data_IF_071579768402
#
_entry.id   IF_071579768402
#
_cell.length_a   1.000
_cell.length_b   1.000
_cell.length_c   1.000
_cell.angle_alpha   90.00
_cell.angle_beta   90.00
_cell.angle_gamma   90.00
#
_symmetry.space_group_name_H-M   'P 1'
#
loop_
_entity.id
_entity.type
_entity.pdbx_description
1 polymer ?
#
# COMPACT_ATOMS: atom_id res chain seq x y z
N UNK A 1 3.26 34.86 1.61
CA UNK A 1 1.97 34.31 2.58
C UNK A 1 2.65 32.75 2.64
N UNK A 2 2.36 31.74 4.08
CA UNK A 2 3.04 30.78 3.83
C UNK A 2 2.18 29.59 3.57
N UNK A 3 2.09 28.92 3.01
CA UNK A 3 1.20 27.69 2.37
C UNK A 3 0.21 27.42 3.24
N UNK A 4 0.19 27.77 4.78
CA UNK A 4 -0.80 27.38 5.73
C UNK A 4 -1.88 28.38 5.83
N UNK A 5 -1.37 29.62 5.32
CA UNK A 5 -2.99 30.61 5.07
C UNK A 5 -4.03 30.36 4.53
N UNK A 6 -3.16 29.54 3.04
CA UNK A 6 -4.19 28.90 2.15
C UNK A 6 -5.05 28.05 2.74
N UNK A 7 -4.51 27.28 3.24
CA UNK A 7 -5.00 25.91 3.68
C UNK A 7 -6.10 26.43 4.79
N UNK A 8 -6.20 27.52 5.67
CA UNK A 8 -7.10 27.72 6.64
C UNK A 8 -8.10 28.69 5.79
N UNK A 9 -8.46 29.18 4.46
CA UNK A 9 -9.41 30.59 4.07
C UNK A 9 -9.64 30.33 2.36
N UNK A 10 -9.38 28.92 1.72
CA UNK A 10 -10.06 28.58 0.56
C UNK A 10 -10.70 27.55 0.24
N UNK A 11 -10.48 26.77 1.43
CA UNK A 11 -10.65 25.06 1.46
C UNK A 11 -12.32 24.66 1.03
N UNK A 12 -13.47 25.80 1.06
CA UNK A 12 -14.64 25.69 0.65
C UNK A 12 -14.79 26.16 -1.23
N UNK A 13 -14.18 27.01 -1.74
CA UNK A 13 -13.76 27.42 -2.92
C UNK A 13 -13.27 26.36 -3.84
N UNK A 14 -11.85 26.16 -3.19
CA UNK A 14 -11.53 25.19 -3.96
C UNK A 14 -12.53 23.70 -4.67
N UNK A 15 -13.08 23.43 -3.49
CA UNK A 15 -14.08 22.16 -3.61
C UNK A 15 -15.17 22.45 -4.66
N UNK A 16 -16.03 23.69 -4.80
CA UNK A 16 -16.58 24.52 -5.22
C UNK A 16 -16.15 24.16 -7.14
N UNK A 17 -14.63 25.11 -7.49
CA UNK A 17 -13.97 25.09 -9.13
C UNK A 17 -14.11 23.45 -9.60
N UNK A 18 -14.16 22.47 -8.56
CA UNK A 18 -13.83 21.09 -9.22
C UNK A 18 -15.06 20.55 -8.84
N UNK A 19 -15.96 21.03 -8.76
CA UNK A 19 -17.41 20.50 -8.83
C UNK A 19 -18.11 20.82 -9.86
N UNK A 20 -17.36 21.70 -10.81
CA UNK A 20 -18.06 22.16 -11.97
C UNK A 20 -17.83 20.91 -13.05
N UNK A 21 -16.30 20.37 -12.65
CA UNK A 21 -16.53 19.41 -13.50
C UNK A 21 -17.66 18.23 -13.72
N UNK A 22 -18.62 18.89 -14.44
CA UNK A 22 -19.71 17.95 -14.82
C UNK A 22 -19.17 16.03 -15.34
N UNK A 23 -19.10 15.55 -14.91
CA UNK A 23 -18.90 14.15 -15.37
C UNK A 23 -19.33 13.43 -16.04
N UNK A 24 -18.66 13.28 -17.51
CA UNK A 24 -19.85 12.87 -18.67
C UNK A 24 -20.01 11.99 -18.21
N UNK A 25 -22.02 11.44 -18.96
CA UNK A 25 -22.24 10.00 -18.66
C UNK A 25 -21.39 8.64 -18.68
N UNK A 26 -20.73 8.70 -19.61
CA UNK A 26 -19.64 7.98 -19.36
C UNK A 26 -18.53 7.77 -18.53
N UNK A 27 -18.06 8.33 -17.98
CA UNK A 27 -17.25 8.38 -16.97
C UNK A 27 -18.12 7.93 -15.65
N UNK A 28 -19.42 8.47 -15.83
CA UNK A 28 -20.14 8.10 -14.31
C UNK A 28 -20.69 6.35 -14.83
N UNK A 29 -21.29 5.80 -16.05
CA UNK A 29 -21.36 4.52 -16.62
C UNK A 29 -19.64 3.71 -15.99
N UNK A 30 -18.59 4.18 -16.45
CA UNK A 30 -17.33 3.73 -16.11
C UNK A 30 -17.00 3.44 -14.74
N UNK A 31 -16.89 4.62 -13.88
CA UNK A 31 -17.33 4.09 -12.03
C UNK A 31 -18.08 3.46 -11.43
N UNK A 32 -19.07 3.18 -12.11
CA UNK A 32 -20.01 2.62 -11.73
C UNK A 32 -19.79 0.96 -11.94
N UNK A 33 -19.43 0.59 -13.26
CA UNK A 33 -18.77 -0.66 -13.51
C UNK A 33 -17.55 -1.25 -12.64
N UNK A 34 -16.60 0.02 -12.45
CA UNK A 34 -15.69 -0.48 -11.71
C UNK A 34 -15.74 -0.36 -10.40
N UNK A 35 -16.85 0.14 -9.82
CA UNK A 35 -17.05 -0.55 -8.15
C UNK A 35 -17.86 -2.00 -8.05
N UNK A 36 -17.86 -3.08 -9.47
CA UNK A 36 -18.48 -4.08 -8.99
C UNK A 36 -16.78 -5.23 -9.42
N UNK A 37 -16.01 -4.75 -9.88
CA UNK A 37 -15.31 -4.92 -10.57
C UNK A 37 -13.90 -4.78 -9.28
N UNK A 38 -12.95 -6.30 -9.38
CA UNK A 38 -11.46 -6.03 -8.61
C UNK A 38 -10.44 -5.14 -9.69
N UNK A 39 -9.88 -4.48 -8.39
CA UNK A 39 -8.94 -3.40 -9.14
C UNK A 39 -7.97 -4.47 -8.98
N UNK A 40 -6.62 -4.05 -9.99
CA UNK A 40 -5.41 -4.39 -9.20
C UNK A 40 -4.77 -3.81 -10.27
N UNK A 41 -3.32 -3.67 -9.58
CA UNK A 41 -1.92 -3.21 -9.61
C UNK A 41 -1.00 -4.11 -10.75
N UNK A 42 -0.67 -4.12 -11.65
CA UNK A 42 0.55 -5.16 -12.25
C UNK A 42 2.07 -4.13 -12.43
N UNK A 43 3.12 -4.29 -11.47
CA UNK A 43 4.44 -3.82 -11.81
C UNK A 43 5.11 -4.57 -13.21
N UNK A 44 5.28 -3.83 -14.47
CA UNK A 44 5.92 -4.18 -15.65
C UNK A 44 7.56 -3.64 -14.97
N UNK A 45 8.60 -4.19 -15.65
CA UNK A 45 9.73 -3.75 -15.62
C UNK A 45 10.04 -3.50 -17.24
N UNK A 46 10.47 -2.64 -17.33
CA UNK A 46 11.01 -1.89 -18.31
C UNK A 46 12.77 -2.72 -18.35
N UNK A 47 12.71 -3.24 -20.02
CA UNK A 47 13.97 -3.90 -20.70
C UNK A 47 14.89 -2.80 -20.99
N UNK A 48 16.03 -2.59 -19.87
CA UNK A 48 16.71 -1.76 -19.55
C UNK A 48 18.15 -2.27 -20.58
N UNK A 49 18.11 -2.94 -20.75
CA UNK A 49 19.31 -3.71 -21.18
C UNK A 49 18.55 -3.49 -23.03
N UNK A 50 17.50 -3.68 -23.76
CA UNK A 50 16.95 -3.06 -25.09
C UNK A 50 16.81 -1.43 -25.14
N UNK A 51 17.34 -0.60 -23.91
CA UNK A 51 16.66 0.99 -24.57
C UNK A 51 17.78 1.62 -25.39
N UNK A 52 18.09 2.05 -26.22
CA UNK A 52 18.67 2.57 -27.00
C UNK A 52 18.86 4.11 -26.21
N UNK A 53 19.96 4.98 -26.49
CA UNK A 53 20.39 6.15 -26.10
C UNK A 53 19.25 7.24 -26.01
N UNK A 54 18.53 7.50 -27.55
CA UNK A 54 17.40 8.31 -27.69
C UNK A 54 16.06 8.37 -26.28
N UNK A 55 15.93 6.51 -26.48
CA UNK A 55 14.91 5.90 -25.23
C UNK A 55 14.93 6.62 -23.96
N UNK A 56 16.57 6.16 -23.90
CA UNK A 56 16.80 6.73 -22.20
C UNK A 56 16.83 7.64 -21.60
N UNK A 57 17.45 8.71 -22.99
CA UNK A 57 17.56 10.17 -22.54
C UNK A 57 16.06 10.81 -22.23
N UNK A 58 15.20 10.43 -23.38
CA UNK A 58 13.44 10.55 -23.13
C UNK A 58 13.17 10.43 -21.76
N UNK A 59 13.11 8.91 -21.47
CA UNK A 59 12.46 8.68 -20.09
C UNK A 59 13.19 9.39 -18.86
N UNK A 60 14.66 9.46 -19.02
CA UNK A 60 15.49 10.28 -17.98
C UNK A 60 14.63 11.72 -18.01
N UNK A 61 14.53 12.91 -18.72
CA UNK A 61 14.33 13.69 -19.14
C UNK A 61 12.79 13.65 -18.81
N UNK A 62 12.07 12.83 -18.56
CA UNK A 62 10.70 12.83 -18.69
C UNK A 62 10.54 13.15 -16.76
N UNK A 63 11.52 12.20 -16.14
CA UNK A 63 11.91 12.83 -14.86
C UNK A 63 12.14 13.98 -14.31
N UNK A 64 13.23 14.64 -14.63
CA UNK A 64 13.74 15.72 -15.30
C UNK A 64 12.37 16.69 -14.73
N UNK A 65 11.93 16.60 -15.97
CA UNK A 65 11.39 17.97 -16.42
C UNK A 65 10.29 17.87 -15.04
N UNK A 66 9.90 16.69 -14.89
CA UNK A 66 8.35 16.63 -13.97
C UNK A 66 9.12 17.22 -12.46
N UNK A 67 10.52 16.70 -12.24
CA UNK A 67 10.79 17.51 -11.03
C UNK A 67 10.69 18.86 -11.23
N UNK A 68 11.14 19.70 -12.15
CA UNK A 68 11.08 20.95 -12.41
C UNK A 68 9.67 21.68 -12.47
N UNK A 69 8.61 21.00 -12.85
CA UNK A 69 7.22 21.46 -12.80
C UNK A 69 7.04 21.19 -11.54
N UNK A 70 7.19 20.42 -10.93
CA UNK A 70 6.49 20.20 -9.23
C UNK A 70 7.19 21.38 -8.33
N UNK A 71 8.56 21.32 -8.61
CA UNK A 71 9.42 22.50 -7.88
C UNK A 71 9.01 23.86 -8.35
N UNK A 72 8.80 24.16 -9.11
CA UNK A 72 7.82 25.68 -9.71
C UNK A 72 6.46 25.49 -9.31
N UNK A 73 5.52 24.41 -9.24
CA UNK A 73 4.04 24.86 -8.40
C UNK A 73 3.89 24.63 -7.10
N UNK A 74 5.63 24.47 -6.20
CA UNK A 74 5.60 24.03 -4.87
C UNK A 74 5.92 25.57 -4.52
N UNK A 75 6.63 27.21 -5.40
CA UNK A 75 6.85 27.96 -5.55
C UNK A 75 5.77 28.57 -4.92
N UNK A 76 4.50 28.52 -5.58
CA UNK A 76 3.31 28.77 -5.36
C UNK A 76 2.29 28.09 -5.72
N UNK A 77 1.85 27.89 -4.72
CA UNK A 77 0.85 26.62 -5.09
C UNK A 77 -0.20 26.66 -5.16
N UNK A 78 -0.82 27.84 -4.70
CA UNK A 78 -2.19 29.12 -5.16
C UNK A 78 -2.29 29.40 -6.46
N UNK A 79 -1.48 29.79 -6.94
CA UNK A 79 -1.90 30.58 -8.86
C UNK A 79 -1.42 28.93 -9.44
N UNK A 80 -0.36 27.86 -9.26
CA UNK A 80 0.12 26.79 -10.18
C UNK A 80 0.07 25.93 -9.62
N UNK A 81 -1.23 25.43 -8.94
CA UNK A 81 -1.67 24.25 -8.88
C UNK A 81 -2.85 23.93 -9.62
N UNK A 82 -2.88 24.18 -10.83
CA UNK A 82 -4.10 24.42 -11.71
C UNK A 82 -3.79 23.83 -13.21
N UNK A 83 -4.56 23.20 -13.88
CA UNK A 83 -4.74 22.07 -14.89
C UNK A 83 -3.95 23.63 -16.17
N UNK A 84 -4.50 25.13 -15.93
CA UNK A 84 -4.70 25.98 -17.32
C UNK A 84 -3.19 26.65 -16.76
N UNK A 85 -2.86 26.32 -15.82
CA UNK A 85 -1.33 27.19 -15.58
C UNK A 85 -0.63 26.09 -15.88
N UNK A 86 -0.21 24.50 -15.40
CA UNK A 86 0.56 23.42 -16.09
C UNK A 86 0.24 23.65 -17.56
N UNK A 87 -0.49 23.31 -18.50
CA UNK A 87 -1.18 23.06 -19.92
C UNK A 87 -0.23 24.48 -20.49
N UNK A 88 0.18 25.11 -20.34
CA UNK A 88 0.93 26.25 -21.01
C UNK A 88 1.97 26.72 -20.50
N UNK A 89 2.55 25.54 -19.69
CA UNK A 89 3.85 25.90 -18.91
C UNK A 89 4.90 25.32 -20.34
N UNK A 90 5.12 26.07 -20.49
CA UNK A 90 6.82 25.94 -22.08
C UNK A 90 8.33 25.61 -21.51
N UNK A 91 8.16 26.71 -20.12
CA UNK A 91 9.45 27.15 -19.62
C UNK A 91 9.59 26.96 -18.22
N UNK A 92 10.46 26.85 -17.60
CA UNK A 92 10.48 26.57 -16.19
C UNK A 92 12.03 27.42 -16.16
N UNK A 93 11.95 27.96 -14.78
CA UNK A 93 13.43 28.63 -14.81
C UNK A 93 13.81 27.60 -13.25
N UNK A 94 15.10 27.16 -13.42
CA UNK A 94 15.52 26.08 -12.90
C UNK A 94 16.91 26.82 -12.01
N UNK A 95 17.35 26.32 -10.49
CA UNK A 95 18.13 27.14 -9.44
C UNK A 95 19.28 25.93 -9.89
N UNK A 96 20.64 26.52 -10.29
CA UNK A 96 21.65 25.72 -10.63
C UNK A 96 22.80 26.81 -9.33
N UNK A 97 24.21 26.15 -9.17
CA UNK A 97 24.98 26.84 -7.83
C UNK A 97 25.07 28.24 -8.48
N UNK A 98 24.93 28.31 -9.50
CA UNK A 98 25.56 29.91 -10.33
C UNK A 98 24.27 30.76 -10.24
N UNK A 99 23.22 30.25 -10.20
CA UNK A 99 22.19 31.39 -10.83
C UNK A 99 20.69 30.29 -11.04
N UNK A 100 19.98 31.37 -11.82
CA UNK A 100 18.66 30.71 -12.50
C UNK A 100 18.95 30.21 -13.79
N UNK A 101 18.42 29.55 -14.42
CA UNK A 101 18.60 29.17 -15.89
C UNK A 101 17.09 28.70 -16.47
N UNK A 102 16.60 29.56 -17.17
CA UNK A 102 14.92 28.67 -18.18
C UNK A 102 15.43 27.54 -18.80
N UNK A 103 14.74 26.51 -18.72
CA UNK A 103 14.77 25.25 -19.18
C UNK A 103 13.52 24.90 -20.19
N UNK A 104 13.17 24.23 -21.37
CA UNK A 104 11.93 24.53 -21.67
C UNK A 104 12.20 22.71 -21.37
N UNK A 105 10.82 22.71 -21.40
CA UNK A 105 9.48 21.59 -21.28
C UNK A 105 8.95 21.05 -22.25
N UNK A 106 9.77 19.84 -22.86
CA UNK A 106 9.47 18.87 -24.50
C UNK A 106 9.11 17.50 -24.25
N UNK A 107 9.65 16.76 -22.91
CA UNK A 107 9.80 15.48 -22.98
C UNK A 107 8.41 14.85 -22.48
N UNK A 108 7.60 16.15 -21.57
CA UNK A 108 6.09 15.62 -21.19
C UNK A 108 4.93 16.36 -21.45
N UNK A 109 4.14 15.27 -21.67
CA UNK A 109 3.11 15.91 -22.20
C UNK A 109 2.01 16.65 -21.47
N UNK A 110 1.06 17.38 -21.72
CA UNK A 110 0.55 17.83 -20.86
C UNK A 110 -0.69 17.17 -20.11
N UNK A 111 -1.24 16.08 -20.18
CA UNK A 111 -1.90 14.86 -19.40
C UNK A 111 -0.82 14.67 -18.29
N UNK A 112 0.56 14.19 -18.51
CA UNK A 112 1.61 14.19 -17.41
C UNK A 112 1.49 15.39 -16.45
N UNK A 113 1.93 16.42 -17.29
CA UNK A 113 2.33 18.36 -16.59
C UNK A 113 0.14 18.11 -15.52
N UNK A 114 -0.89 17.90 -15.48
CA UNK A 114 -1.94 17.98 -15.22
C UNK A 114 -1.54 16.71 -14.10
N UNK A 115 -1.30 15.25 -13.93
CA UNK A 115 -1.02 14.41 -13.48
C UNK A 115 0.07 15.24 -12.39
N UNK A 116 1.00 15.62 -12.43
CA UNK A 116 1.84 16.58 -11.06
C UNK A 116 0.89 17.57 -10.62
N UNK A 117 0.36 18.47 -10.92
CA UNK A 117 -0.43 19.37 -10.32
C UNK A 117 -1.71 18.18 -9.72
N UNK A 118 -2.73 17.75 -9.96
CA UNK A 118 -3.46 16.90 -9.18
C UNK A 118 -2.71 16.48 -8.03
N UNK A 119 -1.35 15.59 -8.15
CA UNK A 119 -0.81 15.07 -7.29
C UNK A 119 -0.06 15.93 -5.91
N UNK A 120 -0.15 17.43 -6.48
CA UNK A 120 0.52 18.73 -5.07
C UNK A 120 -1.35 18.95 -4.34
N UNK A 121 -1.87 18.96 -5.29
CA UNK A 121 -3.61 19.41 -4.77
C UNK A 121 -3.75 18.02 -3.56
N UNK A 122 -3.74 16.98 -4.31
CA UNK A 122 -3.78 15.39 -3.11
C UNK A 122 -3.10 15.43 -2.16
N UNK A 123 -1.84 15.98 -2.31
CA UNK A 123 -0.71 16.22 -0.96
C UNK A 123 -1.47 16.66 -0.53
N UNK A 124 -1.59 18.28 -0.82
CA UNK A 124 -2.14 19.15 0.45
C UNK A 124 -3.85 18.53 0.97
N UNK A 125 -4.62 18.13 0.26
CA UNK A 125 -5.95 17.59 0.94
C UNK A 125 -5.57 16.49 1.86
N UNK A 126 -4.62 15.47 1.59
CA UNK A 126 -3.77 14.55 2.70
C UNK A 126 -3.59 15.10 4.06
N UNK A 127 -2.55 16.22 3.68
CA UNK A 127 -2.22 16.96 5.17
C UNK A 127 -3.14 18.21 5.58
N UNK A 128 -4.22 18.49 4.96
CA UNK A 128 -5.24 19.29 5.76
C UNK A 128 -5.75 18.43 6.77
N UNK A 129 -6.53 16.81 6.59
CA UNK A 129 -7.37 15.63 6.78
C UNK A 129 -6.53 15.63 8.17
N UNK A 130 -5.11 15.56 7.96
CA UNK A 130 -3.77 14.68 9.18
C UNK A 130 -4.09 16.20 10.09
N UNK A 131 -3.69 17.66 9.89
CA UNK A 131 -4.10 18.63 10.94
C UNK A 131 -6.06 18.52 11.30
N UNK A 132 -6.13 18.96 10.87
CA UNK A 132 -8.04 18.52 11.33
C UNK A 132 -8.26 17.11 11.77
N UNK A 133 -7.67 16.30 11.89
CA UNK A 133 -7.47 15.48 13.15
C UNK A 133 -6.59 15.47 14.26
N UNK A 134 -6.02 16.56 14.04
CA UNK A 134 -4.79 17.03 15.54
C UNK A 134 -3.89 16.74 15.56
N UNK A 135 -3.40 15.95 14.04
CA UNK A 135 -2.07 15.74 14.07
C UNK A 135 -1.15 16.87 13.41
N UNK A 136 0.06 17.07 13.99
CA UNK A 136 1.46 18.45 13.75
C UNK A 136 1.50 17.49 12.57
N UNK A 137 1.55 18.39 11.07
CA UNK A 137 1.82 18.04 9.31
C UNK A 137 2.88 19.18 9.59
N UNK A 138 3.21 18.93 7.88
CA UNK A 138 4.63 19.57 7.94
C UNK A 138 4.00 20.45 6.27
N UNK A 139 5.04 21.34 5.98
CA UNK A 139 4.69 21.46 4.38
C UNK A 139 5.46 21.07 3.47
N UNK A 140 4.94 20.94 2.30
CA UNK A 140 5.21 20.22 0.55
C UNK A 140 6.21 21.32 0.42
N UNK A 141 7.87 20.14 0.20
CA UNK A 141 9.49 20.58 0.10
C UNK A 141 9.73 20.60 -1.13
N UNK A 142 10.58 21.20 -1.90
CA UNK A 142 11.35 21.28 -3.07
C UNK A 142 11.64 19.53 -3.07
N UNK A 143 11.95 18.89 -4.29
CA UNK A 143 12.64 17.48 -4.22
C UNK A 143 13.70 17.91 -5.02
N UNK A 144 14.51 16.86 -4.88
CA UNK A 144 15.78 17.10 -6.07
C UNK A 144 15.62 15.92 -6.73
N UNK A 145 14.51 14.85 -6.71
CA UNK A 145 14.67 13.67 -7.65
C UNK A 145 12.41 13.70 -7.94
N UNK A 146 12.33 13.54 -8.53
CA UNK A 146 10.86 13.07 -9.34
C UNK A 146 10.66 11.83 -9.54
N UNK A 147 10.05 10.82 -9.15
CA UNK A 147 10.11 9.23 -9.56
C UNK A 147 8.72 8.77 -9.40
N UNK A 148 7.67 9.34 -9.86
CA UNK A 148 6.77 8.52 -10.47
C UNK A 148 5.79 9.23 -11.48
N UNK A 149 5.42 9.21 -12.39
CA UNK A 149 4.86 9.85 -13.25
C UNK A 149 3.41 9.35 -13.49
N UNK A 150 2.17 10.30 -13.80
CA UNK A 150 0.90 9.71 -13.97
C UNK A 150 0.97 9.45 -15.19
N UNK A 151 -0.08 8.68 -15.25
CA UNK A 151 -0.36 8.30 -17.19
C UNK A 151 -1.77 7.87 -16.71
N UNK A 152 -2.50 9.12 -17.12
CA UNK A 152 -3.68 9.18 -17.04
C UNK A 152 -4.84 7.94 -17.86
N UNK A 153 -4.60 8.08 -19.01
CA UNK A 153 -4.84 7.42 -20.42
C UNK A 153 -4.66 6.23 -20.85
N UNK A 154 -5.48 5.39 -21.11
CA UNK A 154 -4.92 3.84 -21.98
C UNK A 154 -5.58 4.51 -23.49
N UNK A 155 -4.58 4.03 -24.50
CA UNK A 155 -4.52 4.53 -25.84
C UNK A 155 -4.30 5.57 -26.08
N UNK A 156 -4.11 6.66 -25.07
CA UNK A 156 -3.36 7.69 -25.41
C UNK A 156 -2.24 8.11 -24.92
N UNK A 157 -2.04 8.43 -23.68
CA UNK A 157 -0.96 8.54 -23.24
C UNK A 157 0.05 7.29 -22.78
N UNK A 158 -0.54 6.14 -23.55
CA UNK A 158 0.19 4.74 -23.40
C UNK A 158 -0.57 3.39 -24.20
N UNK A 159 -0.22 2.62 -24.64
CA UNK A 159 -0.90 1.41 -25.11
C UNK A 159 -0.05 0.63 -25.02
N UNK A 160 -0.94 -0.81 -24.63
CA UNK A 160 0.33 -1.74 -24.93
C UNK A 160 -0.05 -2.92 -26.14
N UNK A 161 0.70 -3.67 -26.33
CA UNK A 161 0.75 -4.59 -27.32
C UNK A 161 1.80 -5.85 -26.53
N UNK A 162 0.27 -6.73 -26.38
CA UNK A 162 0.62 -7.54 -25.95
C UNK A 162 1.34 -8.97 -26.44
N UNK A 163 1.04 -9.14 -27.80
CA UNK A 163 1.90 -10.02 -28.60
C UNK A 163 3.41 -9.28 -28.78
N UNK A 164 3.76 -8.38 -28.77
CA UNK A 164 4.81 -7.73 -28.59
C UNK A 164 5.68 -7.74 -27.60
N UNK A 165 4.92 -7.88 -26.68
CA UNK A 165 5.29 -7.51 -25.31
C UNK A 165 5.94 -6.12 -24.62
N UNK A 166 5.46 -5.18 -25.54
CA UNK A 166 5.91 -3.66 -25.27
C UNK A 166 4.60 -2.93 -25.21
N UNK A 167 5.30 -1.63 -24.65
CA UNK A 167 4.25 -0.36 -24.24
C UNK A 167 4.63 0.82 -24.99
N UNK A 168 3.69 1.24 -25.71
CA UNK A 168 4.10 2.66 -26.50
C UNK A 168 3.25 3.86 -25.32
N UNK A 169 4.79 4.66 -24.98
CA UNK A 169 4.31 5.71 -24.58
C UNK A 169 4.55 7.30 -25.82
N UNK A 170 3.76 7.90 -24.72
CA UNK A 170 3.06 9.23 -25.70
C UNK A 170 4.65 10.08 -25.91
N UNK A 171 4.94 10.59 -27.10
CA UNK A 171 6.17 11.53 -27.19
C UNK A 171 7.42 10.44 -27.27
N UNK A 172 7.66 9.24 -27.33
CA UNK A 172 8.89 8.37 -27.70
C UNK A 172 8.48 7.65 -29.09
N UNK A 173 9.38 7.63 -29.30
CA UNK A 173 8.92 7.28 -30.68
C UNK A 173 8.95 5.36 -31.19
N UNK A 174 9.45 5.10 -30.35
CA UNK A 174 10.09 3.72 -30.30
C UNK A 174 8.86 3.01 -28.97
N UNK A 175 8.19 1.64 -29.27
CA UNK A 175 7.63 1.12 -28.08
C UNK A 175 8.99 0.66 -27.46
N UNK A 176 8.42 0.44 -25.70
CA UNK A 176 9.58 0.20 -24.88
C UNK A 176 9.16 -1.59 -24.37
N UNK A 177 10.03 -2.36 -24.63
CA UNK A 177 10.12 -4.20 -24.21
C UNK A 177 10.12 -3.80 -23.04
N UNK A 178 8.78 -4.84 -22.22
CA UNK A 178 8.30 -4.69 -20.57
C UNK A 178 7.86 -6.31 -20.06
N UNK A 179 8.92 -6.55 -19.15
CA UNK A 179 8.91 -7.73 -18.75
C UNK A 179 7.45 -7.91 -17.84
N UNK A 180 6.50 -9.07 -18.00
CA UNK A 180 5.48 -9.36 -16.14
C UNK A 180 4.11 -8.62 -17.57
N UNK A 181 4.01 -8.71 -18.54
CA UNK A 181 2.78 -8.87 -19.66
C UNK A 181 1.59 -9.67 -19.33
N UNK A 182 2.30 -10.87 -19.25
CA UNK A 182 1.64 -12.29 -19.20
C UNK A 182 0.92 -12.33 -17.78
N UNK A 183 0.90 -11.54 -16.76
CA UNK A 183 0.62 -11.53 -15.74
C UNK A 183 -0.85 -10.78 -15.74
N UNK A 184 -1.13 -10.42 -16.52
CA UNK A 184 -2.16 -9.32 -16.54
C UNK A 184 -3.42 -10.15 -18.09
N UNK A 185 -4.40 -10.22 -17.65
CA UNK A 185 -5.44 -10.95 -18.23
C UNK A 185 -5.80 -10.43 -19.36
N UNK A 186 -6.13 -11.00 -20.98
CA UNK A 186 -6.52 -10.46 -21.61
C UNK A 186 -7.48 -9.58 -21.84
N UNK A 187 -8.66 -10.02 -21.09
CA UNK A 187 -10.30 -9.50 -21.02
C UNK A 187 -10.04 -8.15 -19.92
N UNK A 188 -8.81 -8.08 -19.20
CA UNK A 188 -8.69 -6.99 -18.41
C UNK A 188 -9.33 -5.83 -19.02
N UNK A 189 -9.91 -4.86 -18.46
CA UNK A 189 -10.32 -3.56 -18.66
C UNK A 189 -9.04 -2.63 -17.84
N UNK A 190 -8.20 -1.72 -19.03
CA UNK A 190 -6.80 -1.46 -18.82
C UNK A 190 -7.35 -0.04 -18.61
N UNK A 191 -6.97 0.84 -16.97
CA UNK A 191 -7.54 1.92 -16.89
C UNK A 191 -5.64 2.70 -17.15
N UNK A 192 -5.34 3.84 -15.84
CA UNK A 192 -4.31 4.38 -16.01
C UNK A 192 -3.31 3.83 -15.65
N UNK A 193 -2.02 4.23 -15.68
CA UNK A 193 -0.58 3.62 -15.30
C UNK A 193 0.21 4.92 -14.72
N UNK A 194 1.19 4.04 -13.86
CA UNK A 194 2.25 4.90 -13.56
C UNK A 194 3.38 4.71 -14.31
N UNK A 195 4.54 5.34 -14.58
CA UNK A 195 5.68 5.33 -14.96
C UNK A 195 6.57 5.68 -14.02
N UNK A 196 7.45 4.37 -13.05
CA UNK A 196 8.19 4.80 -12.18
C UNK A 196 9.48 4.29 -12.35
N UNK A 197 10.74 5.18 -11.92
CA UNK A 197 11.98 5.55 -12.01
C UNK A 197 12.19 4.90 -10.49
N UNK A 198 13.26 3.66 -10.59
CA UNK A 198 13.51 3.42 -9.06
C UNK A 198 14.85 2.20 -9.41
N UNK A 199 15.94 3.03 -8.44
CA UNK A 199 17.42 2.91 -8.94
C UNK A 199 18.11 2.83 -10.06
N UNK A 200 17.32 3.57 -10.75
CA UNK A 200 17.82 3.70 -12.33
C UNK A 200 17.43 2.49 -13.51
N UNK A 201 16.41 1.80 -13.13
CA UNK A 201 15.48 1.24 -13.80
C UNK A 201 14.18 2.09 -14.08
N UNK A 202 13.14 1.52 -15.19
CA UNK A 202 12.08 1.84 -15.00
C UNK A 202 10.94 0.83 -15.46
N UNK A 203 9.98 1.09 -14.58
CA UNK A 203 8.43 0.40 -14.77
C UNK A 203 7.29 1.17 -14.52
N UNK A 204 6.47 0.62 -15.14
CA UNK A 204 5.27 0.63 -15.48
C UNK A 204 4.60 0.48 -14.19
N UNK A 205 3.51 0.70 -13.38
CA UNK A 205 2.39 0.29 -12.79
C UNK A 205 1.25 0.55 -13.23
N UNK A 206 0.37 -0.88 -13.77
CA UNK A 206 -0.70 -0.85 -14.69
C UNK A 206 -1.78 -1.12 -14.03
N UNK A 207 -2.48 -0.27 -14.00
CA UNK A 207 -4.38 -0.55 -13.15
C UNK A 207 -5.09 -1.05 -14.22
N UNK A 208 -5.58 -2.25 -13.63
CA UNK A 208 -6.59 -2.79 -14.09
C UNK A 208 -7.59 -3.31 -13.72
N UNK A 209 -8.84 -3.45 -14.22
CA UNK A 209 -10.07 -3.89 -13.60
C UNK A 209 -10.87 -5.05 -14.14
N UNK A 210 -11.19 -6.42 -13.38
CA UNK A 210 -11.94 -7.59 -13.42
C UNK A 210 -12.90 -7.90 -12.99
N UNK A 211 -13.61 -8.73 -13.83
CA UNK A 211 -14.50 -9.46 -12.93
C UNK A 211 -14.59 -10.13 -11.57
N UNK A 212 -14.44 -10.04 -10.46
CA UNK A 212 -14.64 -11.09 -9.47
C UNK A 212 -15.06 -11.89 -8.95
N UNK A 213 -14.56 -12.96 -9.76
CA UNK A 213 -14.99 -15.03 -9.91
C UNK A 213 -14.69 -15.44 -8.66
N UNK A 214 -14.35 -14.59 -7.77
CA UNK A 214 -13.81 -15.38 -6.25
C UNK A 214 -15.03 -16.32 -5.81
N UNK A 215 -14.98 -17.70 -5.90
CA UNK A 215 -15.80 -18.83 -5.26
C UNK A 215 -15.47 -18.06 -3.23
N UNK A 216 -16.05 -17.83 -2.51
CA UNK A 216 -15.89 -17.94 -1.20
C UNK A 216 -16.80 -18.34 -0.26
N UNK A 217 -15.83 -19.30 0.34
CA UNK A 217 -16.50 -19.46 1.76
C UNK A 217 -17.74 -19.22 2.22
N UNK A 218 -18.58 -19.58 2.50
CA UNK A 218 -20.01 -18.83 2.96
C UNK A 218 -20.31 -19.23 4.83
N UNK A 219 -18.57 -19.03 5.01
CA UNK A 219 -18.30 -18.99 6.60
C UNK A 219 -18.46 -17.59 6.76
N UNK A 220 -18.76 -17.31 8.39
CA UNK A 220 -17.57 -16.38 9.13
C UNK A 220 -16.12 -16.41 9.75
N UNK A 221 -15.39 -15.31 9.56
CA UNK A 221 -14.46 -15.87 9.99
C UNK A 221 -13.54 -14.49 11.12
N UNK A 222 -13.58 -14.88 12.60
CA UNK A 222 -13.04 -14.31 13.74
C UNK A 222 -11.69 -13.82 13.55
N UNK A 223 -11.03 -12.77 13.82
CA UNK A 223 -9.69 -12.21 13.66
C UNK A 223 -9.01 -11.98 14.54
N UNK A 224 -8.28 -11.99 15.67
CA UNK A 224 -7.59 -11.47 16.87
C UNK A 224 -6.20 -11.50 16.30
N UNK A 225 -5.81 -10.07 16.55
CA UNK A 225 -4.32 -9.85 16.26
C UNK A 225 -3.53 -9.82 17.51
N UNK A 226 -2.73 -10.50 17.28
CA UNK A 226 -1.35 -10.12 18.44
C UNK A 226 -0.05 -10.10 18.08
N UNK A 227 0.94 -9.87 19.60
CA UNK A 227 2.23 -9.87 19.03
C UNK A 227 3.17 -11.25 19.19
N UNK A 228 2.48 -12.29 20.34
CA UNK A 228 3.18 -13.26 20.18
C UNK A 228 2.80 -14.01 19.14
N UNK A 229 1.76 -14.56 19.38
CA UNK A 229 0.69 -14.99 17.89
C UNK A 229 0.31 -13.69 16.88
N UNK A 230 1.01 -13.99 15.89
CA UNK A 230 0.34 -12.50 15.42
C UNK A 230 -0.84 -12.60 14.47
N UNK A 231 -1.66 -13.87 14.27
CA UNK A 231 -2.81 -13.45 13.89
C UNK A 231 -3.59 -15.06 14.25
N UNK A 232 -4.86 -14.92 15.11
CA UNK A 232 -5.22 -15.95 15.59
C UNK A 232 -6.60 -15.98 14.85
N UNK A 233 -7.04 -17.13 14.37
CA UNK A 233 -8.08 -17.39 13.65
C UNK A 233 -9.50 -18.07 14.05
N UNK A 234 -10.94 -17.95 14.08
CA UNK A 234 -11.76 -19.06 14.69
C UNK A 234 -11.88 -20.31 13.72
N UNK A 235 -11.68 -20.36 12.69
CA UNK A 235 -11.13 -21.88 11.70
C UNK A 235 -9.96 -22.59 12.78
N UNK A 236 -9.89 -22.16 13.59
CA UNK A 236 -8.28 -22.48 14.86
C UNK A 236 -7.38 -22.79 14.09
N UNK A 237 -7.08 -21.94 13.09
CA UNK A 237 -5.48 -21.50 12.81
C UNK A 237 -4.62 -20.64 13.76
N UNK A 238 -3.90 -20.75 13.72
CA UNK A 238 -2.65 -19.73 14.24
C UNK A 238 -1.49 -19.24 13.83
N UNK A 239 -1.56 -18.37 13.45
CA UNK A 239 -0.40 -17.74 12.57
C UNK A 239 0.80 -16.50 13.30
N UNK A 240 1.69 -17.46 13.20
CA UNK A 240 3.19 -16.79 13.87
C UNK A 240 4.14 -16.43 12.64
N UNK A 241 4.63 -15.73 11.78
CA UNK A 241 5.31 -14.74 10.98
C UNK A 241 6.22 -14.28 10.98
N UNK A 242 7.24 -14.04 10.06
CA UNK A 242 8.12 -12.97 10.80
C UNK A 242 8.56 -13.34 8.89
N UNK A 243 9.42 -11.75 8.41
CA UNK A 243 9.90 -11.41 7.81
C UNK A 243 11.10 -10.68 7.97
N UNK A 244 12.44 -10.92 8.73
CA UNK A 244 13.52 -10.30 9.07
C UNK A 244 14.14 -10.17 7.68
N UNK A 245 15.15 -8.54 8.45
CA UNK A 245 15.61 -8.09 6.95
C UNK A 245 17.03 -9.01 6.20
N UNK A 246 17.48 -9.06 5.22
CA UNK A 246 18.15 -10.30 5.27
C UNK A 246 19.88 -9.83 5.39
N UNK A 247 20.78 -10.95 5.43
CA UNK A 247 21.86 -11.09 5.73
C UNK A 247 22.62 -9.55 5.06
N UNK A 248 22.46 -9.38 3.94
CA UNK A 248 22.86 -8.37 2.78
C UNK A 248 22.30 -7.35 3.29
N UNK A 249 21.26 -7.00 3.77
CA UNK A 249 20.85 -5.96 4.19
C UNK A 249 21.81 -5.14 5.52
N UNK A 250 21.85 -5.94 6.42
CA UNK A 250 22.50 -5.96 7.36
C UNK A 250 24.21 -5.68 6.72
N UNK A 251 24.75 -6.43 5.96
CA UNK A 251 26.37 -6.18 5.98
C UNK A 251 26.23 -4.56 5.29
N UNK A 252 25.50 -4.85 4.52
CA UNK A 252 25.24 -3.57 3.86
C UNK A 252 25.33 -2.34 4.49
N UNK A 253 24.16 -1.78 5.37
CA UNK A 253 24.41 -1.17 6.33
C UNK A 253 25.88 -1.04 7.35
N UNK A 254 26.36 -2.14 8.09
CA UNK A 254 27.20 -2.09 8.64
C UNK A 254 28.49 -1.36 7.58
N UNK A 255 28.85 -2.00 6.50
CA UNK A 255 29.82 -1.23 5.56
C UNK A 255 29.43 0.27 5.10
N UNK A 256 27.86 0.61 5.17
CA UNK A 256 27.47 1.98 4.84
C UNK A 256 28.06 2.97 6.50
N UNK A 257 27.60 2.60 7.74
CA UNK A 257 27.83 2.68 8.79
C UNK A 257 29.64 3.39 9.06
N UNK A 258 30.05 2.59 8.74
CA UNK A 258 31.53 2.93 8.59
C UNK A 258 32.47 3.17 7.74
N UNK A 259 31.55 4.55 6.86
CA UNK A 259 32.24 4.95 5.76
C UNK A 259 31.38 6.14 5.88
N UNK A 260 30.92 6.68 7.15
CA UNK A 260 30.32 7.88 7.75
C UNK A 260 31.12 8.88 7.95
N UNK A 261 32.43 8.90 7.41
CA UNK A 261 33.47 9.82 7.68
C UNK A 261 33.56 10.97 7.54
N UNK A 262 32.84 11.60 6.13
CA UNK A 262 32.67 12.86 5.03
C UNK A 262 32.09 13.79 6.02
N UNK A 263 32.77 15.03 6.36
CA UNK A 263 31.93 16.13 6.79
C UNK A 263 30.51 16.38 5.98
N UNK A 264 29.71 17.32 6.43
CA UNK A 264 28.69 17.35 6.04
C UNK A 264 29.00 18.35 4.80
N UNK A 265 28.62 18.51 3.65
CA UNK A 265 28.82 19.25 2.66
C UNK A 265 30.00 18.17 1.74
N UNK A 266 30.76 17.88 1.74
CA UNK A 266 31.74 16.86 1.39
C UNK A 266 31.23 15.79 -0.01
N UNK A 267 31.96 15.92 -1.02
CA UNK A 267 31.83 15.02 -2.03
C UNK A 267 32.05 13.48 -1.25
N UNK A 268 30.91 12.58 -1.62
CA UNK A 268 30.73 11.11 -1.12
C UNK A 268 31.63 10.80 -1.81
N UNK A 269 32.77 9.28 -1.78
CA UNK A 269 32.79 8.18 -2.76
C UNK A 269 32.16 8.15 -3.26
N UNK A 270 33.14 7.12 -4.83
CA UNK A 270 32.21 6.58 -5.67
C UNK A 270 31.69 5.03 -4.82
N UNK A 271 32.46 4.34 -4.03
CA UNK A 271 31.62 3.12 -3.36
C UNK A 271 31.59 3.76 -2.02
N UNK A 272 30.93 4.96 -2.11
CA UNK A 272 29.34 4.81 -0.81
C UNK A 272 28.76 5.26 -1.55
N UNK A 273 28.58 6.12 -2.66
CA UNK A 273 27.57 5.75 -3.28
C UNK A 273 26.86 4.54 -4.38
N UNK A 274 27.86 4.07 -4.58
CA UNK A 274 27.80 2.23 -4.89
C UNK A 274 27.12 1.77 -3.79
N UNK A 275 27.46 1.96 -2.17
CA UNK A 275 26.59 0.71 -0.99
C UNK A 275 25.57 1.48 -1.12
N UNK A 276 25.57 2.43 -1.00
CA UNK A 276 23.85 3.22 -0.94
C UNK A 276 22.90 2.91 -1.74
N UNK A 277 23.19 2.81 -3.19
CA UNK A 277 22.55 2.41 -4.06
C UNK A 277 22.44 0.87 -4.01
N UNK A 278 23.22 0.11 -3.26
CA UNK A 278 23.19 -1.67 -3.44
C UNK A 278 22.17 -1.67 -2.08
N UNK A 279 22.28 -1.29 -0.71
CA UNK A 279 20.96 -0.86 0.23
C UNK A 279 20.15 -0.74 -0.03
N UNK A 280 19.53 0.65 -0.25
CA UNK A 280 18.62 1.06 -1.19
C UNK A 280 17.42 -0.05 -1.52
N UNK A 281 18.13 -1.09 -3.11
CA UNK A 281 18.19 -2.24 -3.71
C UNK A 281 17.49 -3.45 -2.82
N UNK A 282 18.22 -3.83 -1.59
CA UNK A 282 18.55 -4.73 -0.82
C UNK A 282 17.19 -4.46 0.32
N UNK A 283 16.95 -3.38 0.88
CA UNK A 283 15.75 -3.02 1.66
C UNK A 283 14.41 -2.84 0.89
N UNK A 284 14.87 -2.22 -0.48
CA UNK A 284 13.33 -3.38 -1.56
C UNK A 284 13.20 -4.14 -1.24
N UNK A 285 14.11 -4.88 -1.59
CA UNK A 285 13.69 -6.59 -1.91
C UNK A 285 13.66 -6.91 -0.61
N UNK A 286 13.79 -6.42 0.74
CA UNK A 286 13.31 -7.41 2.16
C UNK A 286 11.66 -6.79 2.07
N UNK A 287 10.91 -4.93 1.60
CA UNK A 287 9.74 -5.44 1.89
C UNK A 287 9.07 -5.77 0.71
N UNK A 288 9.51 -6.13 -0.46
CA UNK A 288 8.91 -6.96 -1.06
C UNK A 288 8.50 -8.51 -0.71
N UNK A 289 9.41 -9.16 -0.31
CA UNK A 289 9.11 -10.36 0.63
C UNK A 289 8.16 -9.62 1.52
N UNK A 290 7.94 -8.78 2.84
CA UNK A 290 6.94 -8.84 3.33
C UNK A 290 5.47 -8.86 2.75
N UNK A 291 5.99 -7.92 1.82
CA UNK A 291 4.30 -7.57 1.12
C UNK A 291 4.17 -9.09 0.63
N UNK A 292 4.63 -9.91 -0.27
CA UNK A 292 3.84 -10.95 -0.53
C UNK A 292 3.38 -11.64 0.55
N UNK A 293 3.99 -12.01 1.26
CA UNK A 293 3.50 -13.00 2.84
C UNK A 293 2.48 -12.32 3.15
N UNK A 294 2.30 -10.79 3.18
CA UNK A 294 0.84 -10.26 3.70
C UNK A 294 -0.18 -10.15 2.74
N UNK A 295 0.35 -10.48 1.27
CA UNK A 295 -0.60 -11.00 0.41
C UNK A 295 -0.69 -12.09 0.26
N UNK A 296 -0.43 -12.90 0.44
CA UNK A 296 -1.07 -14.28 0.54
C UNK A 296 -1.75 -14.67 1.83
N UNK A 297 -1.54 -14.66 3.20
CA UNK A 297 -2.05 -14.26 4.44
C UNK A 297 -3.89 -13.15 4.10
N UNK A 298 -3.35 -12.24 2.94
CA UNK A 298 -4.72 -11.36 3.00
C UNK A 298 -5.38 -12.04 2.11
N UNK A 299 -5.00 -12.87 0.52
CA UNK A 299 -5.95 -13.93 0.39
C UNK A 299 -6.30 -14.78 0.76
N UNK A 300 -5.99 -15.36 1.74
CA UNK A 300 -6.36 -16.60 2.74
C UNK A 300 -7.92 -16.02 3.03
N UNK A 301 -7.82 -15.10 3.85
CA UNK A 301 -8.84 -14.35 5.00
C UNK A 301 -9.72 -13.80 3.58
N UNK A 302 -9.51 -13.05 2.65
CA UNK A 302 -10.85 -12.68 1.76
C UNK A 302 -10.87 -14.28 1.35
N UNK A 303 -10.86 -15.02 1.01
CA UNK A 303 -11.27 -16.31 1.08
C UNK A 303 -12.81 -16.66 1.92
N UNK A 304 -13.04 -15.98 2.86
CA UNK A 304 -14.26 -15.79 3.37
C UNK A 304 -15.11 -14.71 3.40
N UNK A 305 -16.39 -15.05 3.49
CA UNK A 305 -17.33 -14.20 3.00
C UNK A 305 -17.46 -13.10 4.06
N UNK A 306 -17.73 -13.36 5.32
CA UNK A 306 -17.80 -12.23 6.36
C UNK A 306 -16.48 -12.37 7.01
N UNK A 307 -15.73 -11.71 7.84
CA UNK A 307 -15.23 -10.53 8.86
C UNK A 307 -15.33 -10.21 9.35
N UNK A 308 -14.99 -10.79 11.18
CA UNK A 308 -15.18 -10.03 11.97
C UNK A 308 -13.46 -9.54 13.01
N UNK A 309 -13.51 -8.63 13.13
CA UNK A 309 -12.29 -8.45 13.96
C UNK A 309 -12.59 -7.13 14.79
N UNK A 310 -11.17 -7.12 16.06
CA UNK A 310 -11.74 -5.95 16.82
C UNK A 310 -10.67 -4.52 16.46
N UNK A 311 -11.01 -3.61 16.76
CA UNK A 311 -10.08 -2.26 16.37
C UNK A 311 -8.85 -2.20 17.34
N UNK A 312 -7.78 -3.19 16.71
CA UNK A 312 -6.17 -3.34 17.95
C UNK A 312 -5.81 -1.95 17.24
N UNK A 313 -4.89 -0.99 18.17
CA UNK A 313 -4.51 0.06 17.68
C UNK A 313 -2.96 -0.41 17.28
N UNK A 314 -2.26 -1.50 16.50
CA UNK A 314 -1.42 -2.01 16.28
C UNK A 314 -0.55 -0.90 15.96
N UNK A 315 -0.37 0.22 15.79
CA UNK A 315 0.14 1.22 15.68
C UNK A 315 1.07 1.57 16.64
N UNK A 316 0.17 1.30 17.80
CA UNK A 316 0.40 2.28 19.45
C UNK A 316 0.96 1.23 20.13
N UNK A 317 1.00 -0.24 19.47
CA UNK A 317 1.82 -1.71 20.62
C UNK A 317 3.33 -0.77 20.83
N UNK A 318 3.59 -1.46 21.81
CA UNK A 318 4.41 -1.24 22.41
C UNK A 318 5.46 -2.33 23.44
N UNK A 319 6.66 -2.82 23.22
CA UNK A 319 6.82 -3.87 23.94
C UNK A 319 8.26 -4.03 23.51
N UNK A 320 8.96 -5.15 24.62
CA UNK A 320 10.57 -5.40 24.70
C UNK A 320 11.15 -5.30 22.92
N UNK A 321 12.62 -5.37 22.77
CA UNK A 321 12.88 -5.00 21.55
C UNK A 321 12.87 -6.28 20.74
N UNK A 322 12.41 -7.38 20.92
CA UNK A 322 12.05 -8.54 20.22
C UNK A 322 10.44 -8.26 20.20
N UNK A 323 9.73 -7.92 20.76
CA UNK A 323 8.14 -8.13 20.41
C UNK A 323 8.48 -6.71 19.06
N UNK A 324 8.97 -5.30 19.58
CA UNK A 324 9.43 -4.15 18.76
C UNK A 324 9.40 -4.85 17.23
N UNK A 325 10.93 -5.77 17.00
CA UNK A 325 10.78 -6.46 15.52
C UNK A 325 9.76 -7.25 15.09
N UNK A 326 9.19 -7.85 16.01
CA UNK A 326 7.93 -8.90 15.49
C UNK A 326 6.60 -8.24 14.80
N UNK A 327 6.18 -7.39 15.61
CA UNK A 327 5.72 -6.42 15.06
C UNK A 327 6.20 -5.59 13.83
N UNK A 328 7.41 -5.09 13.62
CA UNK A 328 8.20 -4.50 12.40
C UNK A 328 7.83 -5.51 10.99
N UNK A 329 8.88 -6.66 11.56
CA UNK A 329 8.52 -7.91 10.21
C UNK A 329 7.73 -8.64 9.70
N UNK A 330 6.36 -9.00 10.56
CA UNK A 330 5.09 -9.21 10.01
C UNK A 330 4.70 -8.19 9.33
N UNK A 331 4.41 -6.81 9.68
CA UNK A 331 3.84 -6.01 9.56
C UNK A 331 2.09 -6.32 9.60
N UNK A 332 1.51 -7.18 10.45
CA UNK A 332 0.41 -7.03 10.79
C UNK A 332 -0.46 -5.89 10.42
N UNK A 333 0.02 -4.67 10.74
CA UNK A 333 -1.16 -3.67 10.68
C UNK A 333 -1.34 -3.64 9.09
N UNK A 334 -0.38 -3.72 8.11
CA UNK A 334 -0.87 -3.91 6.44
C UNK A 334 -1.74 -4.81 6.60
N UNK A 335 -1.93 -5.83 6.65
CA UNK A 335 -2.91 -6.62 6.93
C UNK A 335 -4.42 -6.32 7.45
N UNK A 336 -4.27 -5.63 8.87
CA UNK A 336 -5.63 -4.74 9.06
C UNK A 336 -6.17 -3.60 8.30
N UNK A 337 -5.21 -2.87 7.43
CA UNK A 337 -5.39 -1.81 6.61
C UNK A 337 -6.28 -2.50 5.13
N UNK A 338 -5.42 -3.72 4.79
CA UNK A 338 -6.00 -3.92 3.60
C UNK A 338 -7.94 -4.82 3.82
N UNK A 339 -7.90 -5.36 5.10
CA UNK A 339 -9.41 -5.48 5.19
C UNK A 339 -10.16 -4.55 5.99
N UNK A 340 -10.08 -3.22 5.91
CA UNK A 340 -10.70 -2.01 6.30
C UNK A 340 -10.95 -1.34 4.73
N UNK A 341 -10.79 -1.98 3.99
CA UNK A 341 -11.19 -1.28 2.24
C UNK A 341 -11.79 -2.35 1.58
N UNK A 342 -12.07 -3.40 2.57
CA UNK A 342 -13.47 -4.74 2.05
C UNK A 342 -14.67 -3.86 1.90
N UNK A 343 -15.68 -4.43 1.42
CA UNK A 343 -16.80 -3.81 1.13
C UNK A 343 -17.79 -3.78 2.67
N UNK A 344 -18.36 -2.97 3.15
CA UNK A 344 -19.22 -3.28 4.87
C UNK A 344 -19.82 -4.04 4.94
N UNK A 345 -20.67 -4.64 3.71
CA UNK A 345 -21.10 -5.75 4.16
C UNK A 345 -20.27 -7.43 4.48
N UNK A 346 -18.84 -6.75 4.27
CA UNK A 346 -18.01 -8.08 4.22
C UNK A 346 -17.46 -8.37 5.46
N UNK A 347 -17.16 -7.05 6.14
CA UNK A 347 -16.19 -6.60 7.38
C UNK A 347 -17.25 -5.70 8.22
N UNK A 348 -16.68 -6.38 9.65
CA UNK A 348 -16.90 -5.79 10.99
C UNK A 348 -15.99 -5.65 11.56
N UNK A 349 -15.62 -4.23 11.64
CA UNK A 349 -14.73 -3.81 13.20
C UNK A 349 -15.28 -3.70 14.37
N UNK A 350 -14.96 -4.03 15.33
CA UNK A 350 -15.79 -4.00 16.96
C UNK A 350 -14.98 -3.03 17.26
N UNK A 351 -15.60 -2.45 18.92
CA UNK A 351 -15.15 -0.92 19.12
C UNK A 351 -13.71 -2.17 20.19
N UNK A 352 -12.83 -1.53 20.02
CA UNK A 352 -11.60 -1.89 21.14
C UNK A 352 -12.00 -2.32 22.18
N UNK A 353 -13.23 -1.68 23.08
CA UNK A 353 -13.46 -1.74 24.33
C UNK A 353 -14.55 -3.14 24.72
N UNK A 354 -14.78 -3.41 23.35
CA UNK A 354 -15.78 -5.30 23.47
C UNK A 354 -15.07 -6.10 23.91
N UNK A 355 -15.44 -6.42 25.01
CA UNK A 355 -15.05 -7.46 25.93
C UNK A 355 -14.44 -9.02 25.89
N UNK A 356 -14.13 -9.37 24.24
CA UNK A 356 -14.07 -10.22 23.62
C UNK A 356 -13.49 -11.37 24.45
N UNK A 357 -12.29 -11.11 25.39
CA UNK A 357 -11.49 -11.95 25.56
C UNK A 357 -11.86 -12.34 27.01
N UNK A 358 -12.75 -11.81 27.66
CA UNK A 358 -13.52 -11.47 29.29
C UNK A 358 -14.70 -12.60 29.09
N UNK A 359 -15.43 -12.84 27.78
CA UNK A 359 -16.72 -13.35 27.68
C UNK A 359 -16.63 -14.57 26.96
N UNK A 360 -17.41 -15.64 27.74
CA UNK A 360 -17.92 -16.98 27.24
C UNK A 360 -18.01 -17.40 25.52
N UNK A 361 -17.75 -17.05 24.80
CA UNK A 361 -18.45 -17.85 23.46
C UNK A 361 -19.11 -18.65 23.27
N UNK A 362 -19.57 -19.60 24.38
CA UNK A 362 -20.57 -20.28 24.20
C UNK A 362 -22.11 -19.99 24.95
N UNK A 363 -21.66 -19.35 25.83
CA UNK A 363 -22.84 -18.85 26.76
C UNK A 363 -23.18 -17.19 27.17
N UNK A 364 -21.66 -16.62 26.69
CA UNK A 364 -22.03 -15.29 26.75
C UNK A 364 -21.75 -14.47 28.41
N UNK A 365 -21.13 -15.90 29.16
CA UNK A 365 -21.03 -15.53 30.63
C UNK A 365 -20.07 -14.33 30.82
N UNK A 366 -19.65 -13.53 31.37
CA UNK A 366 -18.32 -13.16 31.74
C UNK A 366 -17.36 -12.86 32.97
N UNK A 367 -16.22 -13.28 32.65
CA UNK A 367 -15.22 -13.60 33.15
C UNK A 367 -14.04 -12.55 33.70
N UNK A 368 -13.72 -12.46 34.88
CA UNK A 368 -12.20 -11.56 35.13
C UNK A 368 -11.02 -12.58 34.40
N UNK A 369 -10.21 -11.69 33.44
CA UNK A 369 -8.86 -12.63 33.16
C UNK A 369 -7.93 -11.81 33.46
N UNK A 370 -7.02 -11.79 33.43
CA UNK A 370 -5.56 -11.58 33.51
C UNK A 370 -5.04 -11.41 32.25
N UNK A 371 -4.22 -10.94 31.85
CA UNK A 371 -3.01 -10.48 30.58
C UNK A 371 -1.95 -12.18 30.40
N UNK A 372 -1.68 -12.79 31.65
CA UNK A 372 -0.94 -13.68 31.53
C UNK A 372 -1.98 -14.96 31.47
N UNK A 373 -3.30 -14.94 32.06
CA UNK A 373 -4.31 -16.35 31.72
C UNK A 373 -3.86 -16.58 30.34
N UNK A 374 -3.97 -17.77 29.63
CA UNK A 374 -4.00 -18.08 28.83
C UNK A 374 -5.49 -19.14 28.15
N UNK A 375 -5.71 -19.71 29.09
CA UNK A 375 -6.80 -20.47 29.13
C UNK A 375 -7.90 -19.49 29.36
N UNK A 376 -8.90 -19.38 28.88
CA UNK A 376 -10.56 -19.30 29.59
C UNK A 376 -10.94 -20.73 29.72
N UNK A 377 -11.78 -20.42 31.35
CA UNK A 377 -12.42 -21.64 32.04
C UNK A 377 -13.80 -20.86 32.60
N UNK A 378 -15.04 -20.93 31.34
CA UNK A 378 -16.40 -20.46 31.97
C UNK A 378 -16.75 -21.09 33.12
N UNK A 379 -17.05 -20.45 34.22
CA UNK A 379 -17.89 -20.63 35.42
C UNK A 379 -18.97 -21.44 35.65
N UNK A 380 -20.03 -20.36 33.86
CA UNK A 380 -21.44 -20.90 33.56
C UNK A 380 -21.44 -22.56 33.05
N UNK A 381 -20.65 -22.85 32.09
CA UNK A 381 -20.97 -23.58 31.33
C UNK A 381 -20.14 -25.00 30.96
N UNK A 382 -19.05 -24.78 31.72
CA UNK A 382 -17.65 -25.18 31.97
C UNK A 382 -16.75 -25.61 30.46
N UNK A 383 -17.16 -24.27 29.80
CA UNK A 383 -16.39 -24.31 28.66
C UNK A 383 -15.10 -24.34 29.01
N UNK A 384 -13.80 -24.67 27.98
CA UNK A 384 -12.40 -24.69 28.53
C UNK A 384 -11.51 -24.42 27.28
N UNK A 385 -11.29 -23.19 26.84
CA UNK A 385 -10.70 -22.96 25.17
C UNK A 385 -9.34 -21.67 25.15
N UNK A 386 -8.41 -21.93 24.50
CA UNK A 386 -7.77 -21.30 24.46
C UNK A 386 -8.17 -19.50 24.74
N UNK A 387 -7.76 -18.82 25.57
CA UNK A 387 -8.31 -17.22 25.52
C UNK A 387 -8.40 -16.51 24.41
N UNK A 388 -7.30 -16.87 23.40
CA UNK A 388 -7.29 -15.78 22.14
C UNK A 388 -8.29 -16.53 21.02
N UNK A 389 -8.56 -17.74 20.91
CA UNK A 389 -9.22 -18.37 20.39
C UNK A 389 -10.91 -18.16 20.44
N UNK A 390 -10.96 -18.02 22.14
CA UNK A 390 -12.37 -17.96 22.50
C UNK A 390 -13.06 -16.07 22.23
N UNK A 391 -11.49 -15.64 21.91
CA UNK A 391 -11.88 -14.15 21.55
C UNK A 391 -12.52 -13.92 19.82
N UNK A 392 -11.93 -14.78 19.13
CA UNK A 392 -12.17 -14.74 17.46
C UNK A 392 -13.35 -15.05 17.79
N UNK A 393 -14.40 -16.22 18.09
CA UNK A 393 -15.93 -16.72 18.39
C UNK A 393 -16.38 -15.76 18.84
N UNK A 394 -16.15 -14.82 19.65
CA UNK A 394 -16.64 -13.48 20.62
C UNK A 394 -16.82 -12.48 19.31
N UNK A 395 -16.10 -12.39 18.84
CA UNK A 395 -15.91 -11.28 17.77
C UNK A 395 -16.97 -11.49 16.27
N UNK A 396 -16.81 -13.02 15.85
CA UNK A 396 -17.96 -13.22 15.09
C UNK A 396 -19.40 -12.84 16.16
N UNK A 397 -19.87 -13.80 17.10
CA UNK A 397 -21.16 -13.53 18.26
C UNK A 397 -21.40 -12.23 18.42
N UNK A 398 -20.55 -11.32 18.59
CA UNK A 398 -21.36 -9.53 18.93
C UNK A 398 -21.00 -8.97 17.81
N UNK A 399 -20.69 -9.42 16.61
CA UNK A 399 -20.82 -8.38 15.01
C UNK A 399 -22.08 -9.38 15.17
N UNK A 400 -22.57 -7.97 13.90
CA UNK A 400 -23.78 -8.23 12.83
C UNK A 400 -24.17 -9.57 12.35
N UNK A 401 -22.94 -10.70 12.00
CA UNK A 401 -22.84 -11.58 11.67
C UNK A 401 -23.28 -12.92 12.24
N UNK A 402 -23.55 -12.87 13.68
CA UNK A 402 -23.90 -13.37 14.95
C UNK A 402 -25.01 -14.37 13.88
N UNK A 403 -26.03 -14.02 13.79
CA UNK A 403 -27.23 -14.83 13.60
C UNK A 403 -27.52 -15.36 12.33
N UNK A 404 -26.76 -15.26 11.09
CA UNK A 404 -25.78 -16.19 9.94
C UNK A 404 -25.24 -17.01 10.49
N UNK A 405 -24.25 -16.94 11.32
CA UNK A 405 -22.99 -17.66 11.59
C UNK A 405 -23.18 -18.12 13.20
N UNK A 406 -24.42 -17.61 14.08
CA UNK A 406 -23.68 -18.30 15.35
C UNK A 406 -24.17 -20.00 15.72
N UNK A 407 -23.10 -20.52 16.44
CA UNK A 407 -23.09 -21.83 17.04
C UNK A 407 -22.12 -22.76 16.07
N UNK A 408 -21.36 -22.09 15.25
CA UNK A 408 -20.36 -23.02 14.42
C UNK A 408 -18.97 -23.11 15.46
N UNK A 409 -19.20 -24.02 16.56
CA UNK A 409 -17.84 -24.50 17.85
C UNK A 409 -17.37 -25.33 16.26
N UNK A 410 -16.25 -24.84 16.11
CA UNK A 410 -14.93 -26.34 14.79
C UNK A 410 -15.58 -27.47 15.66
N UNK A 411 -16.12 -28.23 14.72
CA UNK A 411 -16.49 -29.34 15.12
C UNK A 411 -15.64 -30.43 14.90
N UNK A 412 -14.64 -30.05 13.44
CA UNK A 412 -14.27 -30.61 12.82
C UNK A 412 -12.51 -30.84 12.77
N UNK A 413 -11.60 -30.93 13.11
CA UNK A 413 -10.13 -30.86 13.32
C UNK A 413 -9.78 -31.28 11.81
N UNK A 414 -10.43 -31.95 10.71
CA UNK A 414 -9.81 -32.40 9.84
C UNK A 414 -10.19 -31.60 8.71
N UNK A 415 -10.37 -30.50 8.41
CA UNK A 415 -10.39 -29.84 7.65
C UNK A 415 -9.07 -28.48 7.62
N UNK A 416 -7.62 -29.04 7.80
CA UNK A 416 -6.32 -28.16 7.67
C UNK A 416 -6.78 -27.37 6.36
N UNK A 417 -7.35 -25.83 6.26
CA UNK A 417 -6.57 -25.14 5.55
C UNK A 417 -5.61 -24.49 5.74
N UNK A 418 -4.52 -24.85 4.76
CA UNK A 418 -3.41 -24.57 4.96
C UNK A 418 -3.18 -23.08 3.97
N UNK A 419 -2.10 -22.17 4.51
CA UNK A 419 -1.73 -20.79 3.38
C UNK A 419 -0.28 -21.08 3.26
N UNK A 420 -0.53 -21.42 1.64
CA UNK A 420 0.71 -21.89 0.99
C UNK A 420 2.07 -20.49 1.41
N UNK A 421 2.87 -20.48 2.03
CA UNK A 421 3.84 -19.66 2.11
C UNK A 421 5.32 -20.08 1.87
N UNK A 422 5.07 -21.42 1.50
CA UNK A 422 6.78 -22.09 1.42
C UNK A 422 7.87 -21.80 0.32
N UNK A 423 7.27 -20.81 -0.47
CA UNK A 423 7.90 -20.46 -1.74
C UNK A 423 8.22 -18.57 -1.57
N UNK A 424 8.22 -18.64 0.04
CA UNK A 424 8.93 -16.96 0.25
C UNK A 424 10.11 -17.00 1.07
N UNK A 425 11.28 -16.76 0.48
CA UNK A 425 12.73 -17.41 0.51
C UNK A 425 12.89 -16.00 2.14
N UNK A 426 13.43 -16.81 3.39
CA UNK A 426 13.59 -15.58 4.13
C UNK A 426 12.33 -15.58 4.98
N UNK A 427 11.35 -16.80 5.28
CA UNK A 427 10.21 -16.09 5.81
C UNK A 427 10.35 -17.50 6.78
N UNK A 428 10.05 -16.62 8.02
CA UNK A 428 10.50 -17.87 9.31
C UNK A 428 8.45 -17.91 9.42
N UNK A 429 8.13 -19.22 9.38
CA UNK A 429 6.54 -19.06 9.76
C UNK A 429 6.25 -20.36 10.89
N UNK A 430 5.39 -20.58 11.76
CA UNK A 430 4.95 -21.45 12.52
C UNK A 430 3.67 -21.09 11.87
N UNK A 431 2.80 -22.30 11.53
CA UNK A 431 1.67 -22.42 11.50
C UNK A 431 0.95 -23.48 12.31
N UNK A 432 0.76 -23.13 13.34
CA UNK A 432 0.34 -24.81 14.68
C UNK A 432 -1.50 -24.61 14.02
N UNK A 433 -1.68 -26.19 13.93
CA UNK A 433 -3.02 -26.44 13.69
C UNK A 433 -3.42 -26.85 15.53
N UNK A 434 -4.11 -25.66 16.53
CA UNK A 434 -4.14 -26.44 17.75
C UNK A 434 -4.78 -27.62 17.15
N UNK A 435 -4.72 -28.20 17.99
CA UNK A 435 -5.53 -29.81 18.43
C UNK A 435 -6.70 -29.60 19.96
N UNK A 436 -7.52 -29.53 19.44
CA UNK A 436 -8.85 -29.30 20.37
C UNK A 436 -7.70 -30.18 21.54
N UNK A 437 -7.69 -29.46 22.90
CA UNK A 437 -6.84 -30.27 24.33
C UNK A 437 -8.21 -30.31 25.57
#
# INVERSE_FOLDING_TARGET
MSAWTFLDYEFEDYASVYKSYRQSASLRETKAKRKEQRCRVYELKVNNAKLNSTQRDHLNMIFVESKWIYNDIIKDVTTRANDDYVKSLKEVAVRYPDGFSYQTISHISSQMKQGIATGVISSLKSLAKLKANGQEVGELKFVSEYRSVDLKQYGNTYRIDFAKKTIKLQGLGKPLKVFGLEQIASDADIANAKLVKRFGEYYFYITTYSKDERVRKNEALGLDFGISENLIMSNNMELTYKTPISPRTIKLQQSLSRKIGAKKGEKKSKKYLKNKRALAKSHYADRMRRRDANNKIFHFIDGYNKIAMQDEQIKNWKGSKEANKTIQYSAMGTIKSKLSWLESSRIEVLDKFKATTKTCSCCGAMRRMSKKDRVYKCPKCGLVIDRNLNSTFNMINMSRFATEYSKTMPVDSSNKDFINLSNIEGLEICILSREAR
#
